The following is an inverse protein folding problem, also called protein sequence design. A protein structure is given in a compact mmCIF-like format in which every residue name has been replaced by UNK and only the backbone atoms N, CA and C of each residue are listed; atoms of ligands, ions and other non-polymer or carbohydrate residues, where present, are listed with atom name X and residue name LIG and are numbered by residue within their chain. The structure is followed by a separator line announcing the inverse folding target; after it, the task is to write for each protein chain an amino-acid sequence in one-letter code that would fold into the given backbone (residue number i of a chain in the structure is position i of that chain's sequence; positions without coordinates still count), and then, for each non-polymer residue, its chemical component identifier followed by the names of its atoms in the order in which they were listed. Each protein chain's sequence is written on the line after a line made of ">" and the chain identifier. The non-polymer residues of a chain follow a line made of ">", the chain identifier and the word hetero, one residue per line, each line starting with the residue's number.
data_IF_632710725783
#
_entry.id   IF_632710725783
#
_cell.length_a   1.000
_cell.length_b   1.000
_cell.length_c   1.000
_cell.angle_alpha   90.00
_cell.angle_beta   90.00
_cell.angle_gamma   90.00
#
_symmetry.space_group_name_H-M   'P 1'
#
loop_
_entity.id
_entity.type
_entity.pdbx_description
1 polymer ?
#
# COMPACT_ATOMS: atom_id res chain seq x y z
N UNK A 1 2.93 -14.69 -20.71
CA UNK A 1 2.96 -13.50 -20.68
C UNK A 1 3.59 -12.60 -21.58
N UNK A 2 2.64 -12.12 -22.45
CA UNK A 2 3.89 -10.89 -23.29
C UNK A 2 4.59 -10.36 -22.51
N UNK A 3 6.05 -9.93 -23.64
CA UNK A 3 6.96 -9.62 -22.74
C UNK A 3 6.67 -7.95 -23.65
N UNK A 4 6.45 -7.29 -23.05
CA UNK A 4 6.47 -5.44 -23.03
C UNK A 4 7.06 -4.49 -21.82
N UNK A 5 7.18 -3.26 -22.19
CA UNK A 5 8.08 -2.35 -21.22
C UNK A 5 6.98 -1.92 -20.15
N UNK A 6 5.21 -2.46 -20.75
CA UNK A 6 4.16 -1.94 -19.11
C UNK A 6 4.35 -3.10 -18.48
N UNK A 7 4.95 -4.58 -18.64
CA UNK A 7 4.82 -5.44 -17.46
C UNK A 7 6.20 -5.59 -17.04
N UNK A 8 7.14 -4.80 -17.21
CA UNK A 8 8.52 -4.85 -16.74
C UNK A 8 8.66 -4.27 -15.67
N UNK A 9 9.12 -4.86 -14.49
CA UNK A 9 9.60 -4.04 -13.40
C UNK A 9 10.66 -2.90 -13.71
N UNK A 10 11.51 -3.09 -14.17
CA UNK A 10 12.68 -1.93 -14.87
C UNK A 10 12.10 -0.84 -15.48
N UNK A 11 10.62 -0.74 -15.97
CA UNK A 11 9.98 0.73 -16.97
C UNK A 11 10.22 2.11 -16.44
N UNK A 12 11.07 2.74 -17.07
CA UNK A 12 11.13 4.07 -16.78
C UNK A 12 10.68 4.69 -18.09
N UNK A 13 10.02 5.92 -18.06
CA UNK A 13 10.10 7.04 -19.50
C UNK A 13 11.10 6.85 -20.53
N UNK A 14 12.47 6.89 -19.97
CA UNK A 14 13.40 6.73 -20.32
C UNK A 14 14.07 5.72 -20.83
N UNK A 15 12.97 4.54 -20.38
CA UNK A 15 14.26 3.15 -20.41
C UNK A 15 13.84 2.98 -22.12
N UNK A 16 15.13 2.93 -22.63
CA UNK A 16 15.49 2.56 -24.03
C UNK A 16 16.15 0.96 -24.20
N UNK A 17 16.60 0.57 -23.51
CA UNK A 17 17.54 -0.56 -23.27
C UNK A 17 16.94 -1.71 -24.42
N UNK A 18 15.47 -1.98 -23.90
CA UNK A 18 14.50 -3.44 -24.68
C UNK A 18 14.02 -2.84 -25.96
N UNK A 19 13.60 -1.42 -26.04
CA UNK A 19 13.53 -1.53 -27.59
C UNK A 19 14.35 -1.09 -28.65
N UNK A 20 15.28 -0.42 -28.24
CA UNK A 20 16.44 -0.24 -29.24
C UNK A 20 17.14 -2.04 -29.41
N UNK A 21 17.10 -2.61 -28.39
CA UNK A 21 17.69 -3.98 -28.78
C UNK A 21 16.97 -5.36 -29.69
N UNK A 22 15.34 -4.70 -29.46
CA UNK A 22 14.14 -5.55 -29.68
C UNK A 22 14.60 -6.82 -28.85
N UNK A 23 15.39 -7.56 -28.27
CA UNK A 23 15.20 -8.30 -27.59
C UNK A 23 14.38 -8.49 -26.33
N UNK A 24 14.22 -7.29 -25.90
CA UNK A 24 13.95 -7.52 -24.36
C UNK A 24 14.74 -8.37 -23.38
N UNK A 25 16.06 -8.13 -23.78
CA UNK A 25 16.78 -8.95 -22.64
C UNK A 25 16.91 -8.25 -21.23
N UNK A 26 16.67 -7.58 -20.91
CA UNK A 26 16.61 -7.11 -19.82
C UNK A 26 15.15 -6.80 -18.96
N UNK A 27 14.29 -7.92 -19.82
CA UNK A 27 13.20 -7.56 -19.23
C UNK A 27 13.00 -8.21 -18.09
N UNK A 28 12.11 -8.04 -16.44
CA UNK A 28 12.15 -8.18 -15.32
C UNK A 28 10.44 -8.55 -15.04
N UNK A 29 10.13 -9.52 -15.13
CA UNK A 29 8.46 -9.09 -15.04
C UNK A 29 7.80 -8.64 -13.84
N UNK A 30 6.94 -7.90 -13.88
CA UNK A 30 6.39 -7.21 -12.82
C UNK A 30 5.54 -8.13 -11.73
N UNK A 31 6.23 -8.22 -10.27
CA UNK A 31 5.65 -9.26 -9.21
C UNK A 31 4.02 -9.48 -9.77
N UNK A 32 3.72 -10.37 -8.78
CA UNK A 32 2.09 -10.67 -8.62
C UNK A 32 1.63 -9.23 -7.72
N UNK A 33 0.10 -9.06 -8.33
CA UNK A 33 -0.84 -7.61 -7.97
C UNK A 33 -0.77 -7.74 -6.43
N UNK A 34 -1.08 -8.89 -5.82
CA UNK A 34 -1.08 -9.32 -4.01
C UNK A 34 -0.51 -10.61 -4.27
N UNK A 35 0.87 -11.09 -3.45
CA UNK A 35 1.24 -11.78 -2.65
C UNK A 35 1.04 -12.71 -1.91
N UNK A 36 0.60 -14.35 -1.95
CA UNK A 36 0.32 -15.12 -1.40
C UNK A 36 1.11 -15.81 -0.27
N UNK A 37 0.39 -15.81 0.93
CA UNK A 37 1.47 -16.16 2.05
C UNK A 37 1.16 -18.03 2.40
N UNK A 38 -0.63 -18.14 1.44
CA UNK A 38 -0.97 -19.38 1.95
C UNK A 38 -1.74 -19.40 3.11
N UNK A 39 -1.20 -18.86 4.12
CA UNK A 39 -2.08 -18.47 5.59
C UNK A 39 -2.63 -17.85 5.68
N UNK A 40 -4.06 -17.35 6.32
CA UNK A 40 -4.89 -16.43 7.06
C UNK A 40 -5.23 -16.46 8.04
N UNK A 41 -5.32 -15.48 8.64
CA UNK A 41 -6.43 -15.01 10.03
C UNK A 41 -7.70 -14.57 9.77
N UNK A 42 -8.36 -15.00 10.47
CA UNK A 42 -10.37 -14.47 10.47
C UNK A 42 -10.19 -13.68 12.17
N UNK A 43 -10.43 -12.43 11.34
CA UNK A 43 -10.72 -11.59 12.60
C UNK A 43 -12.47 -11.31 13.14
N UNK A 44 -13.33 -11.54 13.91
CA UNK A 44 -14.35 -11.74 14.65
C UNK A 44 -15.30 -10.99 13.70
N UNK A 45 -14.96 -10.00 12.88
CA UNK A 45 -15.84 -9.59 12.00
C UNK A 45 -16.35 -10.46 10.66
N UNK A 46 -15.37 -11.47 10.85
CA UNK A 46 -15.47 -12.42 9.57
C UNK A 46 -14.59 -11.94 8.13
N UNK A 47 -14.20 -10.93 8.21
CA UNK A 47 -12.96 -10.52 7.43
C UNK A 47 -12.19 -11.24 7.39
N UNK A 48 -11.20 -11.30 5.97
CA UNK A 48 -9.85 -12.22 6.13
C UNK A 48 -8.61 -11.51 5.59
N UNK A 49 -7.55 -11.92 6.39
CA UNK A 49 -6.32 -11.16 5.88
C UNK A 49 -4.87 -12.35 5.88
N UNK A 50 -3.79 -11.82 4.96
CA UNK A 50 -2.68 -12.70 5.42
C UNK A 50 -2.43 -12.47 7.02
N UNK A 51 -1.70 -13.96 7.37
CA UNK A 51 -0.88 -13.76 8.43
C UNK A 51 0.09 -13.01 8.87
N UNK A 52 0.28 -12.49 10.18
CA UNK A 52 1.23 -10.93 10.38
C UNK A 52 2.47 -11.55 10.57
N UNK A 53 2.53 -12.84 11.15
CA UNK A 53 3.79 -12.78 11.67
C UNK A 53 5.01 -13.15 10.55
N UNK A 54 5.99 -12.10 10.98
CA UNK A 54 7.10 -12.68 10.08
C UNK A 54 7.42 -11.47 9.12
N UNK A 55 6.21 -10.45 9.32
CA UNK A 55 5.99 -9.27 8.55
C UNK A 55 6.31 -8.07 8.78
N UNK A 56 6.45 -7.72 10.05
CA UNK A 56 6.74 -6.76 11.19
C UNK A 56 5.45 -5.91 11.32
N UNK A 57 5.38 -5.30 12.27
CA UNK A 57 4.58 -4.31 12.42
C UNK A 57 4.96 -2.86 12.52
N UNK A 58 4.66 -2.57 11.34
CA UNK A 58 5.44 -1.00 10.32
C UNK A 58 4.50 -0.16 11.50
N UNK A 59 3.00 -0.31 12.12
CA UNK A 59 2.00 0.37 12.75
C UNK A 59 3.00 1.15 14.16
N UNK A 60 3.25 0.40 14.40
CA UNK A 60 4.40 0.08 15.98
C UNK A 60 5.66 1.25 16.15
N UNK A 61 5.96 1.63 14.73
CA UNK A 61 7.19 2.48 14.06
C UNK A 61 7.00 3.76 14.63
N UNK A 62 7.38 4.67 15.53
CA UNK A 62 7.53 5.94 15.47
C UNK A 62 7.72 6.72 14.23
N UNK A 63 6.39 6.78 13.79
CA UNK A 63 6.06 7.56 11.96
C UNK A 63 6.93 8.69 12.41
N UNK A 64 6.71 9.79 13.11
CA UNK A 64 7.69 10.93 13.32
C UNK A 64 8.53 10.76 12.67
N UNK A 65 9.50 10.26 13.07
CA UNK A 65 10.79 9.86 12.93
C UNK A 65 11.09 8.91 11.77
N UNK A 66 10.40 8.10 11.22
CA UNK A 66 10.70 7.55 10.42
C UNK A 66 10.39 8.77 9.16
N UNK A 67 9.54 9.31 8.99
CA UNK A 67 8.64 10.30 8.23
C UNK A 67 10.48 10.94 8.19
N UNK A 68 10.94 11.89 9.23
CA UNK A 68 11.91 12.59 9.29
C UNK A 68 13.47 11.60 8.53
N UNK A 69 13.55 10.53 8.74
CA UNK A 69 14.63 9.90 8.48
C UNK A 69 14.32 9.28 6.55
N UNK A 70 13.04 9.40 6.27
CA UNK A 70 12.96 9.31 5.16
C UNK A 70 13.02 10.16 3.80
N UNK A 71 13.29 11.41 4.48
CA UNK A 71 13.57 12.66 3.96
C UNK A 71 14.76 13.48 4.69
N UNK A 72 15.99 13.04 5.05
CA UNK A 72 16.77 13.05 6.00
C UNK A 72 17.92 14.29 4.99
N UNK A 73 18.00 13.98 3.77
CA UNK A 73 18.78 15.14 2.70
C UNK A 73 18.17 16.74 2.78
N UNK A 74 16.77 16.69 3.31
CA UNK A 74 15.73 17.78 3.15
C UNK A 74 15.38 18.46 4.77
N UNK A 75 15.54 18.76 5.44
CA UNK A 75 15.56 19.07 6.69
C UNK A 75 14.57 19.61 7.17
N UNK A 76 13.70 20.63 5.73
CA UNK A 76 12.76 20.99 6.12
C UNK A 76 11.80 20.40 6.05
N UNK A 77 11.40 19.28 5.52
CA UNK A 77 10.20 19.04 5.63
C UNK A 77 10.31 16.92 5.82
N UNK A 78 9.30 16.59 6.76
CA UNK A 78 8.82 14.86 6.78
C UNK A 78 8.43 14.57 5.79
N UNK A 79 8.47 13.40 5.17
CA UNK A 79 7.70 12.30 3.85
C UNK A 79 5.87 12.79 4.16
N UNK A 80 5.85 13.17 3.43
CA UNK A 80 4.20 13.99 3.24
C UNK A 80 3.16 13.07 3.69
N UNK A 81 3.84 11.28 3.18
CA UNK A 81 2.77 9.98 3.37
C UNK A 81 3.05 9.41 4.36
N UNK A 82 3.94 9.54 5.14
CA UNK A 82 4.14 9.03 6.32
C UNK A 82 3.84 9.61 7.39
N UNK A 83 3.77 11.23 7.79
CA UNK A 83 3.60 12.33 8.29
C UNK A 83 1.88 12.88 8.16
N UNK A 84 1.36 12.01 7.37
CA UNK A 84 -0.60 12.41 7.56
C UNK A 84 -0.68 10.95 7.88
N UNK A 85 -0.26 9.81 7.71
CA UNK A 85 -0.50 8.22 8.34
C UNK A 85 -0.27 8.94 9.91
N UNK A 86 1.03 9.29 10.11
CA UNK A 86 1.36 9.46 11.43
C UNK A 86 0.06 10.23 12.60
N UNK A 87 -0.23 11.76 11.44
CA UNK A 87 -1.70 12.50 11.80
C UNK A 87 -2.41 11.78 12.32
N UNK A 88 -2.91 11.19 11.47
CA UNK A 88 -4.25 10.03 11.07
C UNK A 88 -4.25 8.84 12.46
N UNK A 89 -3.35 8.29 12.77
CA UNK A 89 -2.77 7.71 14.09
C UNK A 89 -3.24 8.24 15.02
N UNK A 90 -2.66 9.53 15.43
CA UNK A 90 -2.82 10.13 16.38
C UNK A 90 -4.44 10.99 16.97
N UNK A 91 -5.07 11.41 15.50
CA UNK A 91 -6.51 12.27 15.83
C UNK A 91 -7.74 11.86 15.07
N UNK A 92 -6.77 10.77 14.74
CA UNK A 92 -8.41 9.91 13.90
C UNK A 92 -9.13 10.99 13.01
N UNK A 93 -8.50 12.21 12.45
CA UNK A 93 -9.00 13.18 11.13
C UNK A 93 -8.85 12.39 9.98
N UNK A 94 -10.03 12.12 9.34
CA UNK A 94 -9.94 11.47 7.85
C UNK A 94 -8.84 12.68 6.91
N UNK A 95 -9.32 13.46 7.17
CA UNK A 95 -8.58 14.58 6.40
C UNK A 95 -6.76 14.21 5.92
N UNK A 96 -6.70 13.81 7.24
CA UNK A 96 -5.04 13.06 6.93
C UNK A 96 -4.98 11.79 6.04
N UNK A 97 -6.01 11.52 6.55
CA UNK A 97 -5.58 10.10 4.64
C UNK A 97 -6.29 10.64 3.70
N UNK A 98 -6.91 11.37 3.99
CA UNK A 98 -7.43 11.90 2.14
C UNK A 98 -6.38 12.96 1.50
N UNK A 99 -5.57 13.63 2.93
CA UNK A 99 -4.04 13.85 2.17
C UNK A 99 -2.63 12.97 1.76
N UNK A 100 -2.74 11.46 2.27
CA UNK A 100 -1.68 10.56 2.08
C UNK A 100 -1.84 10.04 0.98
N UNK A 101 -3.03 9.86 0.55
CA UNK A 101 -3.65 9.23 -0.59
C UNK A 101 -3.57 10.14 -1.95
N UNK A 102 -4.09 11.45 -1.85
CA UNK A 102 -3.12 12.61 -2.84
C UNK A 102 -1.94 12.83 -2.84
N UNK A 103 -0.86 12.79 -1.85
CA UNK A 103 0.59 12.58 -1.94
C UNK A 103 1.16 11.45 -2.14
N UNK A 104 0.28 10.36 -2.10
CA UNK A 104 0.90 8.74 -2.94
C UNK A 104 0.72 8.95 -4.30
N UNK A 105 -0.27 9.23 -4.72
CA UNK A 105 -0.55 9.26 -6.06
C UNK A 105 0.11 10.22 -6.84
N UNK A 106 0.55 11.67 -5.90
CA UNK A 106 1.50 12.70 -6.25
C UNK A 106 3.01 11.87 -6.89
N UNK A 107 3.63 11.32 -5.70
CA UNK A 107 4.83 10.65 -5.01
C UNK A 107 4.98 9.39 -6.84
N UNK A 108 3.94 8.66 -6.72
CA UNK A 108 3.96 7.60 -7.67
C UNK A 108 3.61 8.07 -9.14
N UNK A 109 3.56 9.31 -9.51
CA UNK A 109 3.22 10.30 -10.59
C UNK A 109 1.77 9.90 -10.90
N UNK A 110 1.26 9.56 -10.46
CA UNK A 110 -0.40 9.29 -11.29
C UNK A 110 -1.48 9.94 -11.01
N UNK A 111 -2.43 10.50 -11.78
CA UNK A 111 -3.52 11.48 -11.45
C UNK A 111 -4.34 10.52 -10.90
N UNK A 112 -5.54 11.12 -10.21
CA UNK A 112 -6.87 10.49 -9.36
C UNK A 112 -6.94 9.28 -9.96
N UNK A 113 -8.03 9.95 -11.01
CA UNK A 113 -8.29 8.91 -12.25
C UNK A 113 -7.82 7.61 -12.63
N UNK A 114 -6.48 7.79 -12.90
CA UNK A 114 -5.15 6.41 -12.86
C UNK A 114 -4.77 5.86 -11.96
N UNK A 115 -4.84 6.48 -11.00
CA UNK A 115 -4.83 5.72 -9.68
C UNK A 115 -5.68 4.82 -9.30
N UNK A 116 -6.93 5.11 -9.33
CA UNK A 116 -8.38 4.20 -9.50
C UNK A 116 -8.54 2.89 -10.26
N UNK A 117 -8.09 3.05 -11.23
CA UNK A 117 -8.37 2.30 -12.67
C UNK A 117 -7.09 1.17 -12.09
N UNK A 118 -6.05 1.95 -11.39
CA UNK A 118 -4.85 0.77 -10.96
C UNK A 118 -5.18 0.19 -9.77
N UNK A 119 -5.44 0.94 -8.66
CA UNK A 119 -6.11 0.28 -7.63
C UNK A 119 -7.33 -0.48 -7.61
N UNK A 120 -8.54 -0.75 -8.60
CA UNK A 120 -9.29 -1.79 -8.81
C UNK A 120 -9.03 -2.83 -9.07
N UNK A 121 -7.71 -2.99 -9.92
CA UNK A 121 -6.89 -4.29 -10.15
C UNK A 121 -6.50 -4.90 -8.55
N UNK A 122 -6.17 -3.83 -7.83
CA UNK A 122 -5.77 -4.60 -6.55
C UNK A 122 -7.27 -4.85 -6.00
N UNK A 123 -8.17 -4.58 -6.12
CA UNK A 123 -9.42 -5.01 -5.32
C UNK A 123 -9.84 -6.26 -6.07
N UNK A 124 -10.08 -6.51 -7.65
CA UNK A 124 -9.79 -7.74 -8.35
C UNK A 124 -9.30 -8.99 -7.88
N UNK A 125 -8.21 -8.64 -7.51
CA UNK A 125 -6.96 -9.87 -6.96
C UNK A 125 -7.57 -10.12 -5.41
N UNK A 126 -8.29 -9.12 -4.81
CA UNK A 126 -8.40 -9.34 -2.98
C UNK A 126 -9.89 -9.89 -3.46
N UNK A 127 -10.23 -9.79 -3.95
CA UNK A 127 -11.65 -10.65 -4.28
C UNK A 127 -11.70 -12.23 -4.69
N UNK A 128 -10.81 -12.23 -5.48
CA UNK A 128 -10.25 -13.86 -6.10
C UNK A 128 -9.29 -14.51 -4.80
N UNK A 129 -9.02 -13.52 -4.02
CA UNK A 129 -7.96 -14.79 -2.79
C UNK A 129 -9.06 -14.51 -1.27
N UNK A 130 -10.10 -13.50 -1.40
CA UNK A 130 -10.32 -13.32 0.20
C UNK A 130 -12.00 -13.60 0.04
N UNK A 131 -12.51 -13.36 -0.95
CA UNK A 131 -13.59 -13.13 -1.19
C UNK A 131 -14.57 -11.85 -1.73
N UNK A 132 -15.58 -11.80 -2.23
CA UNK A 132 -15.83 -10.42 -2.93
C UNK A 132 -16.34 -9.37 -1.64
N UNK A 133 -16.13 -8.39 -1.75
CA UNK A 133 -16.20 -7.63 -0.28
C UNK A 133 -15.73 -7.67 0.72
N UNK A 134 -14.43 -8.67 0.66
CA UNK A 134 -13.89 -8.94 2.08
C UNK A 134 -13.47 -7.54 3.05
N UNK A 135 -13.22 -6.53 2.63
CA UNK A 135 -12.39 -5.33 2.89
C UNK A 135 -13.63 -4.45 3.63
N UNK A 136 -14.88 -4.68 3.36
CA UNK A 136 -16.10 -4.28 3.71
C UNK A 136 -16.61 -4.75 5.51
N UNK A 137 -16.14 -6.03 5.28
CA UNK A 137 -16.30 -6.50 7.02
C UNK A 137 -16.10 -5.96 7.99
N UNK A 138 -15.22 -5.10 7.80
CA UNK A 138 -14.61 -4.59 9.12
C UNK A 138 -13.11 -5.19 9.50
N UNK A 139 -12.11 -4.97 8.65
CA UNK A 139 -10.47 -4.92 9.00
C UNK A 139 -10.03 -3.82 10.20
N UNK A 140 -9.49 -4.44 11.01
CA UNK A 140 -8.91 -3.88 11.92
C UNK A 140 -8.16 -2.13 11.27
N UNK A 141 -8.51 -0.97 11.74
CA UNK A 141 -7.25 0.02 11.29
C UNK A 141 -6.22 -0.02 11.02
N UNK A 142 -5.96 -0.32 12.18
CA UNK A 142 -4.17 -0.88 12.27
C UNK A 142 -3.79 -1.90 11.39
N UNK A 143 -4.05 -3.04 10.98
CA UNK A 143 -3.95 -3.65 9.86
C UNK A 143 -3.68 -2.81 8.65
N UNK A 144 -4.43 -1.94 8.50
CA UNK A 144 -4.29 -0.56 7.30
C UNK A 144 -3.28 -0.03 7.22
N UNK A 145 -3.10 0.58 8.40
CA UNK A 145 -2.20 1.37 8.32
C UNK A 145 -0.74 0.11 8.71
N UNK A 146 -0.56 -0.50 9.22
CA UNK A 146 0.47 -1.49 8.80
C UNK A 146 0.86 -1.79 7.55
N UNK A 147 -0.20 -2.18 6.90
CA UNK A 147 0.38 -2.43 5.59
C UNK A 147 0.39 -1.37 4.49
N UNK A 148 -0.10 -0.47 4.51
CA UNK A 148 0.25 0.65 4.06
C UNK A 148 1.85 1.14 3.77
N UNK A 149 2.40 1.51 5.45
CA UNK A 149 3.71 2.29 5.87
C UNK A 149 4.44 0.89 5.18
N UNK A 150 4.14 -0.69 5.16
CA UNK A 150 5.42 -1.50 4.92
C UNK A 150 5.07 -1.40 3.20
N UNK A 151 4.42 -1.17 2.58
CA UNK A 151 3.81 -1.29 1.13
C UNK A 151 4.82 -0.22 0.99
N UNK A 152 4.62 0.92 1.16
CA UNK A 152 5.33 2.31 1.08
C UNK A 152 6.86 2.29 1.13
N UNK A 153 7.10 1.66 2.43
CA UNK A 153 8.87 1.57 2.66
C UNK A 153 9.43 0.56 1.74
N UNK A 154 8.86 -0.36 1.10
CA UNK A 154 8.92 -1.53 -0.01
C UNK A 154 9.05 -0.91 -1.08
N UNK A 155 8.51 -0.11 -1.72
CA UNK A 155 8.34 0.80 -2.80
C UNK A 155 9.56 1.63 -2.77
N UNK A 156 9.78 2.64 -1.58
CA UNK A 156 11.07 3.52 -1.70
C UNK A 156 12.10 2.65 -1.81
N UNK A 157 12.19 1.12 -1.07
CA UNK A 157 13.72 0.65 -1.38
C UNK A 157 13.75 -0.31 -2.72
N UNK A 158 12.58 0.32 -3.58
CA UNK A 158 13.26 -0.64 -5.15
C UNK A 158 12.24 -2.32 -4.64
N UNK A 159 11.50 -2.71 -4.28
CA UNK A 159 11.54 -3.77 -4.03
C UNK A 159 10.33 -4.10 -5.41
N UNK A 160 10.08 -5.29 -6.09
CA UNK A 160 9.28 -5.44 -7.21
C UNK A 160 8.13 -6.89 -6.62
N UNK A 161 8.71 -7.61 -5.15
CA UNK A 161 7.94 -9.08 -5.43
C UNK A 161 6.19 -9.01 -5.61
N UNK A 162 6.03 -7.65 -4.97
CA UNK A 162 4.37 -6.98 -5.67
C UNK A 162 3.84 -5.99 -6.24
N UNK A 163 2.87 -5.08 -6.49
CA UNK A 163 2.92 -4.14 -7.08
C UNK A 163 2.60 -3.05 -5.57
N UNK A 164 3.73 -2.57 -5.01
CA UNK A 164 3.61 -1.96 -3.73
C UNK A 164 2.69 -0.30 -3.83
N UNK A 165 3.45 0.04 -5.01
CA UNK A 165 2.10 1.77 -5.52
C UNK A 165 0.66 1.16 -4.60
N UNK A 166 0.19 0.45 -5.96
CA UNK A 166 -1.51 0.45 -5.51
C UNK A 166 -1.67 -0.17 -4.30
N UNK A 167 -0.97 -1.48 -3.73
CA UNK A 167 -1.40 -1.40 -1.97
C UNK A 167 -1.14 -0.69 -1.52
N UNK A 168 -0.08 0.55 -1.14
CA UNK A 168 -0.50 1.67 -0.25
C UNK A 168 -1.53 2.36 -0.90
N UNK A 169 -2.17 2.55 -1.63
CA UNK A 169 -3.66 3.27 -1.89
C UNK A 169 -4.44 2.41 -1.76
N UNK A 170 -4.48 1.31 -2.10
CA UNK A 170 -5.47 -0.14 -1.71
C UNK A 170 -5.81 0.69 -0.24
N UNK A 171 -5.12 -0.10 0.87
CA UNK A 171 -4.65 0.26 2.07
C UNK A 171 -5.58 1.09 3.11
N UNK A 172 -4.24 2.84 1.98
CA UNK A 172 -5.95 3.79 2.44
C UNK A 172 -6.70 4.07 2.33
N UNK A 173 -7.52 3.51 1.14
CA UNK A 173 -8.89 3.68 0.87
C UNK A 173 -9.66 2.69 2.04
N UNK A 174 -9.23 1.75 2.24
CA UNK A 174 -10.07 0.53 2.85
C UNK A 174 -9.86 1.02 4.34
N UNK A 175 -8.92 1.99 4.83
CA UNK A 175 -8.73 2.61 6.03
C UNK A 175 -9.77 3.66 6.28
N UNK A 176 -10.28 4.61 4.78
CA UNK A 176 -10.78 5.69 4.72
C UNK A 176 -11.99 4.83 5.55
N UNK A 177 -12.59 4.26 4.58
CA UNK A 177 -14.10 3.50 4.05
C UNK A 177 -14.15 3.01 5.40
N UNK A 178 -13.34 2.22 6.04
CA UNK A 178 -13.59 1.25 7.34
C UNK A 178 -14.18 2.41 8.55
N UNK A 179 -13.03 3.73 8.43
CA UNK A 179 -13.31 4.60 9.35
C UNK A 179 -14.61 5.25 9.67
N UNK A 180 -14.89 5.74 8.51
CA UNK A 180 -16.44 6.21 8.18
C UNK A 180 -17.83 4.76 8.24
N UNK A 181 -17.35 3.52 8.19
CA UNK A 181 -18.69 3.15 7.68
C UNK A 181 -18.61 1.86 9.24
N UNK A 182 -17.63 1.77 9.81
CA UNK A 182 -17.41 0.41 10.83
C UNK A 182 -17.40 1.36 12.44
N UNK A 183 -18.30 0.86 13.32
CA UNK A 183 -18.42 2.10 14.43
C UNK A 183 -17.81 0.77 15.53
N UNK A 184 -17.98 -0.31 15.23
CA UNK A 184 -17.28 -1.42 16.30
C UNK A 184 -16.16 -2.43 15.40
N UNK A 185 -15.26 -1.92 14.88
CA UNK A 185 -14.12 -2.45 15.16
C UNK A 185 -13.39 -2.54 16.44
N UNK A 186 -13.31 -4.02 16.72
CA UNK A 186 -12.39 -3.80 18.64
C UNK A 186 -10.93 -3.59 17.77
N UNK A 187 -10.13 -2.42 18.04
CA UNK A 187 -8.84 -2.44 17.58
C UNK A 187 -8.35 -2.39 19.20
N UNK A 188 -7.74 -4.03 19.05
CA UNK A 188 -6.81 -4.46 19.64
C UNK A 188 -5.27 -3.78 19.68
N UNK A 189 -5.36 -2.37 19.79
CA UNK A 189 -4.84 -1.90 20.08
C UNK A 189 -4.50 -1.51 21.83
N UNK A 190 -5.41 -1.96 21.90
CA UNK A 190 -5.49 -1.48 23.35
C UNK A 190 -5.20 -2.12 25.01
N UNK A 191 -4.87 -3.19 24.80
CA UNK A 191 -4.20 -4.28 25.21
C UNK A 191 -2.82 -4.50 25.62
N UNK A 192 -2.04 -3.76 25.03
CA UNK A 192 -0.47 -3.79 25.45
C UNK A 192 0.60 -2.92 26.09
#
# INVERSE_FOLDING_TARGET
>A
MDKSCQTCANYTETCRKCVTSGTFSEYTPLGPVIKDSGERREFETGAVRDIQEGKGRCDLLPLDMVGRLLNWKDTSYADEIIYNISRYAETSEVTYIERAIKEACATFKWTIPHAMLEVSKHFEAGCKKYGERNWEKGIPEHCHIDSAIRHYLKWRDGWTDELHDRAVIWNLMCLWWTHENITEVDDERMDV
#
